data_IF_765116372921
#
_entry.id   IF_765116372921
#
_cell.length_a   1.000
_cell.length_b   1.000
_cell.length_c   1.000
_cell.angle_alpha   90.00
_cell.angle_beta   90.00
_cell.angle_gamma   90.00
#
_symmetry.space_group_name_H-M   'P 1'
#
loop_
_entity.id
_entity.type
_entity.pdbx_description
1 polymer ?
#
# COMPACT_ATOMS: atom_id res chain seq x y z
N UNK A 1 -26.06 17.63 -8.00
CA UNK A 1 -24.59 18.04 -8.79
C UNK A 1 -24.63 20.03 -8.70
N UNK A 2 -23.86 20.26 -8.09
CA UNK A 2 -23.78 21.82 -7.75
C UNK A 2 -22.18 22.30 -7.92
N UNK A 3 -21.99 23.58 -9.03
CA UNK A 3 -20.67 23.66 -9.10
C UNK A 3 -20.58 25.24 -7.84
N UNK A 4 -19.29 25.17 -7.63
CA UNK A 4 -19.03 26.28 -6.81
C UNK A 4 -18.92 27.55 -7.73
N UNK A 5 -19.26 28.51 -7.00
CA UNK A 5 -18.94 30.24 -7.64
C UNK A 5 -18.01 30.13 -8.55
N UNK A 6 -16.51 29.67 -7.93
CA UNK A 6 -15.68 30.15 -8.96
C UNK A 6 -15.20 29.21 -10.27
N UNK A 7 -16.01 28.07 -10.00
CA UNK A 7 -16.41 27.45 -11.11
C UNK A 7 -15.29 26.17 -11.03
N UNK A 8 -14.03 26.32 -10.00
CA UNK A 8 -12.87 25.19 -9.69
C UNK A 8 -13.28 24.01 -9.16
N UNK A 9 -14.62 23.64 -8.98
CA UNK A 9 -15.37 22.54 -7.95
C UNK A 9 -16.37 21.81 -8.42
N UNK A 10 -16.79 20.67 -8.48
CA UNK A 10 -17.70 20.10 -8.98
C UNK A 10 -18.43 19.56 -7.86
N UNK A 11 -19.44 19.29 -6.79
CA UNK A 11 -19.88 18.26 -6.33
C UNK A 11 -21.10 17.76 -6.44
N UNK A 12 -21.17 16.22 -6.83
CA UNK A 12 -22.21 15.75 -6.68
C UNK A 12 -22.29 14.61 -5.53
N UNK A 13 -23.58 14.30 -5.05
CA UNK A 13 -24.44 13.78 -4.00
C UNK A 13 -25.23 12.74 -4.98
N UNK A 14 -24.96 11.91 -4.16
CA UNK A 14 -25.53 10.36 -4.80
C UNK A 14 -26.45 9.65 -3.05
N UNK A 15 -27.76 9.60 -3.21
CA UNK A 15 -28.05 8.82 -2.07
C UNK A 15 -28.60 7.39 -2.61
N UNK A 16 -28.38 6.31 -1.68
CA UNK A 16 -28.78 4.79 -2.20
C UNK A 16 -29.22 4.72 -1.12
N UNK A 17 -30.67 4.26 -1.03
CA UNK A 17 -31.49 3.38 -0.44
C UNK A 17 -31.26 1.74 -0.48
N UNK A 18 -30.62 1.61 0.43
CA UNK A 18 -30.34 0.03 0.28
C UNK A 18 -30.61 -0.35 1.67
N UNK A 19 -31.76 -1.73 1.80
CA UNK A 19 -32.34 -2.19 2.56
C UNK A 19 -31.75 -2.38 3.91
N UNK A 20 -30.13 -2.91 3.21
CA UNK A 20 -28.99 -3.56 4.61
C UNK A 20 -28.67 -2.16 5.36
N UNK A 21 -28.05 -1.84 4.53
CA UNK A 21 -27.30 -0.17 4.57
C UNK A 21 -27.27 1.07 3.88
N UNK A 22 -28.29 1.50 3.93
CA UNK A 22 -28.23 2.91 3.51
C UNK A 22 -27.24 3.88 3.58
N UNK A 23 -26.76 4.49 2.51
CA UNK A 23 -25.58 5.54 3.12
C UNK A 23 -25.77 6.40 1.60
N UNK A 24 -25.10 7.72 1.73
CA UNK A 24 -24.80 8.51 0.74
C UNK A 24 -23.84 9.00 0.50
N UNK A 25 -23.55 9.56 -0.43
CA UNK A 25 -21.98 9.39 -1.02
C UNK A 25 -21.75 10.83 -1.70
N UNK A 26 -20.72 11.75 -1.17
CA UNK A 26 -20.64 12.93 -1.90
C UNK A 26 -19.28 12.76 -2.51
N UNK A 27 -19.18 13.50 -3.89
CA UNK A 27 -18.08 13.32 -4.51
C UNK A 27 -17.71 15.26 -4.83
N UNK A 28 -16.16 15.35 -4.47
CA UNK A 28 -15.85 16.66 -5.05
C UNK A 28 -15.13 17.16 -6.42
N UNK A 29 -14.81 17.33 -7.11
CA UNK A 29 -14.37 16.76 -8.18
C UNK A 29 -13.77 18.12 -8.39
N UNK A 30 -12.25 18.68 -8.28
CA UNK A 30 -11.55 19.79 -8.17
C UNK A 30 -11.41 19.46 -9.92
N UNK A 31 -10.73 21.06 -10.17
CA UNK A 31 -10.04 21.32 -12.00
C UNK A 31 -8.44 21.01 -12.12
N UNK A 32 -7.97 20.72 -10.81
CA UNK A 32 -7.06 20.26 -10.56
C UNK A 32 -6.63 18.34 -10.39
N UNK A 33 -7.95 18.14 -11.05
CA UNK A 33 -7.72 16.46 -11.20
C UNK A 33 -7.81 15.98 -9.88
N UNK A 34 -7.65 16.47 -8.76
CA UNK A 34 -8.11 15.93 -7.39
C UNK A 34 -9.28 15.28 -7.19
N UNK A 35 -9.98 14.72 -6.49
CA UNK A 35 -11.45 13.87 -6.08
C UNK A 35 -11.23 13.47 -4.57
N UNK A 36 -12.13 14.01 -4.03
CA UNK A 36 -12.74 13.68 -2.71
C UNK A 36 -13.92 13.21 -2.76
N UNK A 37 -14.15 11.86 -1.50
CA UNK A 37 -15.09 11.13 -2.16
C UNK A 37 -15.32 10.88 -0.39
N UNK A 38 -16.36 10.94 0.13
CA UNK A 38 -16.67 11.09 1.65
C UNK A 38 -18.32 10.25 1.30
N UNK A 39 -18.13 9.23 1.82
CA UNK A 39 -19.46 8.03 2.01
C UNK A 39 -19.67 8.39 3.30
N UNK A 40 -21.11 8.26 3.71
CA UNK A 40 -21.68 8.17 4.96
C UNK A 40 -22.88 7.08 5.04
N UNK A 41 -22.67 6.15 5.69
CA UNK A 41 -23.02 4.90 6.22
C UNK A 41 -24.13 4.77 7.23
N UNK A 42 -25.50 4.23 6.91
CA UNK A 42 -26.37 4.24 8.13
C UNK A 42 -26.78 2.68 8.20
N UNK A 43 -26.39 1.61 8.67
CA UNK A 43 -26.75 0.43 8.79
C UNK A 43 -28.07 -0.05 9.58
N UNK A 44 -29.07 -0.87 8.91
CA UNK A 44 -30.24 -1.43 8.97
C UNK A 44 -30.53 -2.26 9.96
N UNK A 45 -29.07 -3.10 9.74
CA UNK A 45 -29.51 -4.55 10.00
C UNK A 45 -28.14 -5.13 10.40
N UNK A 46 -28.49 -6.13 11.73
CA UNK A 46 -27.31 -6.64 12.45
C UNK A 46 -26.69 -7.32 11.26
N UNK A 47 -25.60 -7.67 11.79
CA UNK A 47 -24.58 -8.91 11.10
C UNK A 47 -23.97 -9.14 9.73
N UNK A 48 -24.07 -7.53 9.72
CA UNK A 48 -23.55 -7.15 8.20
C UNK A 48 -21.44 -7.30 8.36
N UNK A 49 -21.18 -7.91 7.10
CA UNK A 49 -20.29 -8.45 7.37
C UNK A 49 -18.88 -7.10 6.78
N UNK A 50 -19.62 -6.07 6.22
CA UNK A 50 -18.66 -4.75 6.15
C UNK A 50 -19.44 -3.99 5.87
N UNK A 51 -19.06 -2.39 6.03
CA UNK A 51 -19.37 -1.11 5.38
C UNK A 51 -18.01 -0.43 5.01
N UNK A 52 -18.32 -0.27 3.64
CA UNK A 52 -17.06 0.65 2.93
C UNK A 52 -17.59 0.74 1.70
N UNK A 53 -16.34 1.27 0.59
CA UNK A 53 -17.01 1.15 -1.08
C UNK A 53 -15.77 0.47 -1.47
N UNK A 54 -16.27 -0.05 -2.64
CA UNK A 54 -15.59 -0.90 -3.78
C UNK A 54 -15.40 -0.16 -5.11
N UNK A 55 -13.79 -0.34 -4.99
CA UNK A 55 -13.41 0.52 -6.73
C UNK A 55 -13.34 -0.50 -7.40
N UNK A 56 -13.07 0.30 -8.56
CA UNK A 56 -11.81 -1.21 -9.37
C UNK A 56 -11.42 -0.30 -10.65
N UNK A 57 -9.53 0.22 -10.28
CA UNK A 57 -8.88 0.50 -11.21
C UNK A 57 -8.48 -0.23 -12.39
N UNK A 58 -8.37 0.65 -13.50
CA UNK A 58 -7.88 0.06 -14.71
C UNK A 58 -6.67 -1.40 -14.81
N UNK A 59 -6.85 -1.92 -15.65
CA UNK A 59 -5.43 -2.94 -15.55
C UNK A 59 -4.06 -1.91 -15.82
N UNK A 60 -2.78 -2.29 -14.58
CA UNK A 60 -1.79 -1.96 -15.26
C UNK A 60 -1.49 -1.33 -13.78
N UNK A 61 -2.37 -1.02 -12.42
CA UNK A 61 -2.43 -0.73 -11.23
C UNK A 61 -2.05 -1.43 -10.22
N UNK A 62 -0.43 -2.18 -10.30
CA UNK A 62 -0.36 -3.51 -9.55
C UNK A 62 0.91 -3.29 -8.68
N UNK A 63 2.11 -2.48 -8.60
CA UNK A 63 2.91 -1.79 -7.56
C UNK A 63 1.64 -0.90 -6.71
N UNK A 64 1.94 -1.61 -5.12
CA UNK A 64 1.28 -1.21 -4.50
C UNK A 64 2.22 -0.43 -3.08
N UNK A 65 2.14 0.87 -2.91
CA UNK A 65 3.01 1.44 -1.77
C UNK A 65 1.85 1.89 -0.73
N UNK A 66 1.83 1.49 0.14
CA UNK A 66 0.69 1.61 1.83
C UNK A 66 1.33 2.38 3.22
N UNK A 67 0.91 3.07 3.22
CA UNK A 67 1.22 3.38 5.13
C UNK A 67 -0.26 3.02 5.81
N UNK A 68 0.05 2.01 6.14
CA UNK A 68 -1.10 1.41 7.10
C UNK A 68 -0.43 0.49 8.57
N UNK A 69 -1.17 -0.16 8.99
CA UNK A 69 -1.14 -2.18 9.67
C UNK A 69 -0.66 -2.77 9.07
N UNK A 70 0.78 -3.37 8.68
CA UNK A 70 1.41 -4.50 8.01
C UNK A 70 2.34 -5.18 8.83
N UNK A 71 2.98 -5.57 7.99
CA UNK A 71 3.23 -5.94 6.56
C UNK A 71 1.86 -6.77 5.54
N UNK A 72 1.56 -7.83 7.17
CA UNK A 72 0.53 -9.05 6.92
C UNK A 72 -0.72 -8.80 7.11
N UNK A 73 -1.86 -9.08 6.65
CA UNK A 73 -3.72 -9.24 6.67
C UNK A 73 -3.37 -9.15 8.03
N UNK A 74 -4.17 -8.35 8.37
CA UNK A 74 -4.83 -8.05 9.92
C UNK A 74 -6.41 -7.16 9.65
N UNK A 75 -6.84 -8.02 10.77
CA UNK A 75 -8.31 -7.76 11.02
C UNK A 75 -8.55 -6.81 12.60
N UNK A 76 -9.95 -6.06 12.48
CA UNK A 76 -10.40 -5.60 13.49
C UNK A 76 -9.86 -6.74 15.02
N UNK A 77 -10.00 -7.48 14.76
CA UNK A 77 -9.79 -8.71 16.09
C UNK A 77 -8.59 -8.78 15.70
N UNK A 78 -7.50 -8.49 15.17
CA UNK A 78 -6.42 -9.44 14.92
C UNK A 78 -5.37 -8.64 14.61
N UNK A 79 -4.87 -7.58 15.41
CA UNK A 79 -4.41 -6.31 14.96
C UNK A 79 -2.36 -6.17 15.61
N UNK A 80 -2.64 -7.10 16.85
CA UNK A 80 -1.56 -7.17 17.70
C UNK A 80 -0.30 -7.55 17.16
N UNK A 81 -0.12 -7.97 15.81
CA UNK A 81 1.06 -8.25 15.16
C UNK A 81 1.81 -7.46 14.02
N UNK A 82 0.45 -6.47 14.20
CA UNK A 82 0.56 -5.95 12.79
C UNK A 82 1.48 -4.11 13.19
N UNK A 83 2.26 -3.82 12.80
CA UNK A 83 2.53 -2.60 13.14
C UNK A 83 2.34 -1.19 12.20
N UNK A 84 1.97 -0.10 12.50
CA UNK A 84 1.77 0.93 11.56
C UNK A 84 3.13 1.41 10.99
N UNK A 85 3.34 1.44 9.64
CA UNK A 85 4.59 1.20 8.89
C UNK A 85 4.19 2.02 7.12
N UNK A 86 5.35 1.96 6.48
CA UNK A 86 5.04 2.20 5.36
C UNK A 86 5.41 0.66 4.44
N UNK A 87 4.73 0.56 3.38
CA UNK A 87 5.06 -1.03 3.15
C UNK A 87 5.38 -1.22 1.67
N UNK A 88 5.63 -1.74 0.81
CA UNK A 88 5.96 -2.10 -0.70
C UNK A 88 5.27 -3.42 -1.10
N UNK A 89 4.61 -3.83 -1.54
CA UNK A 89 4.12 -4.96 -2.40
C UNK A 89 3.63 -4.78 -3.39
N UNK A 90 2.99 -5.55 -4.32
CA UNK A 90 1.84 -6.01 -5.22
C UNK A 90 0.80 -6.66 -4.92
N UNK A 91 -0.43 -6.25 -5.86
CA UNK A 91 -1.53 -6.58 -5.77
C UNK A 91 -1.63 -7.86 -5.31
N UNK A 92 -1.10 -8.75 -6.07
CA UNK A 92 -0.87 -10.09 -6.17
C UNK A 92 -0.32 -10.14 -4.71
N UNK A 93 0.44 -10.25 -4.39
CA UNK A 93 1.13 -10.49 -3.10
C UNK A 93 0.33 -10.08 -1.80
N UNK A 94 -0.49 -9.55 -2.13
CA UNK A 94 -1.77 -8.92 -1.11
C UNK A 94 -3.13 -9.83 -0.62
N UNK A 95 -2.70 -11.44 -2.12
CA UNK A 95 -4.12 -12.03 -1.93
C UNK A 95 -3.58 -13.10 -1.48
N UNK A 96 -4.43 -13.94 -0.81
CA UNK A 96 -4.37 -14.90 0.36
C UNK A 96 -5.36 -16.18 -0.01
N UNK A 97 -4.30 -17.03 -0.75
CA UNK A 97 -5.42 -18.07 -1.90
C UNK A 97 -5.41 -19.13 -0.18
N UNK A 98 -6.57 -18.46 0.23
CA UNK A 98 -7.53 -19.54 1.28
C UNK A 98 -8.14 -20.81 0.51
N UNK A 99 -8.29 -21.99 1.46
CA UNK A 99 -8.53 -23.61 0.87
C UNK A 99 -10.10 -22.69 0.56
N UNK A 100 -10.86 -22.22 0.59
CA UNK A 100 -12.22 -21.92 0.66
C UNK A 100 -12.42 -19.86 0.06
N UNK A 101 -12.34 -19.78 -0.90
CA UNK A 101 -12.08 -18.30 -1.77
C UNK A 101 -13.28 -17.51 -0.80
N UNK A 102 -12.58 -16.37 0.13
CA UNK A 102 -13.55 -15.74 0.82
C UNK A 102 -12.64 -14.18 1.03
N UNK A 103 -13.14 -12.99 1.46
CA UNK A 103 -12.58 -11.80 1.66
C UNK A 103 -11.16 -12.14 2.62
N UNK A 104 -10.12 -11.65 2.31
CA UNK A 104 -9.07 -11.56 2.18
C UNK A 104 -8.21 -10.49 2.27
N UNK A 105 -6.78 -10.73 3.45
CA UNK A 105 -5.79 -9.43 2.68
C UNK A 105 -6.14 -8.02 3.03
N UNK A 106 -7.23 -8.21 4.11
CA UNK A 106 -7.33 -6.69 4.96
C UNK A 106 -6.14 -6.17 5.71
N UNK A 107 -5.98 -4.89 5.78
CA UNK A 107 -5.12 -3.82 6.52
C UNK A 107 -5.59 -3.03 6.82
N UNK A 108 -5.71 -2.64 8.34
CA UNK A 108 -6.51 -1.60 9.05
C UNK A 108 -5.86 -0.27 9.40
N UNK A 109 -6.33 0.63 9.29
CA UNK A 109 -5.63 1.65 9.66
C UNK A 109 -4.89 2.48 8.48
N UNK A 110 -5.49 2.71 7.20
CA UNK A 110 -4.85 2.90 5.99
C UNK A 110 -5.03 4.22 6.54
N UNK A 111 -3.77 5.21 6.14
CA UNK A 111 -3.52 6.94 5.43
C UNK A 111 -3.05 6.85 4.36
N UNK A 112 -2.42 6.18 3.88
CA UNK A 112 -2.12 6.53 2.13
C UNK A 112 -1.64 5.17 1.59
N UNK A 113 -2.09 5.16 0.12
CA UNK A 113 -2.21 4.31 -0.24
C UNK A 113 -1.48 4.73 -2.29
N UNK A 114 -0.64 4.32 -2.10
CA UNK A 114 0.19 4.85 -3.70
C UNK A 114 -0.12 3.35 -5.10
N UNK A 115 -0.91 3.82 -5.80
CA UNK A 115 -1.08 2.66 -7.20
C UNK A 115 -0.26 2.70 -7.75
N UNK A 116 1.13 2.24 -8.38
CA UNK A 116 2.13 2.53 -9.68
C UNK A 116 1.34 1.86 -10.88
N UNK A 117 1.10 2.21 -11.25
CA UNK A 117 0.97 1.44 -13.28
C UNK A 117 2.30 1.03 -13.82
N UNK A 118 2.33 -0.56 -13.99
CA UNK A 118 3.59 -0.70 -14.77
C UNK A 118 3.47 -0.44 -16.23
N UNK A 119 2.07 -0.29 -16.91
CA UNK A 119 2.44 -0.02 -18.21
C UNK A 119 2.17 1.75 -18.41
N UNK A 120 1.68 2.43 -17.69
CA UNK A 120 1.79 4.07 -17.86
C UNK A 120 2.55 4.65 -17.61
N UNK A 121 3.36 4.06 -16.42
CA UNK A 121 3.87 4.59 -15.23
C UNK A 121 3.32 5.76 -14.56
N UNK A 122 2.29 5.95 -14.56
CA UNK A 122 0.92 6.37 -13.89
C UNK A 122 1.28 6.15 -12.10
N UNK A 123 1.09 7.47 -11.78
CA UNK A 123 0.80 6.64 -10.44
C UNK A 123 -0.83 7.30 -9.59
N UNK A 124 -1.29 6.50 -8.55
CA UNK A 124 -2.69 7.21 -7.75
C UNK A 124 -2.34 7.18 -6.56
N UNK A 125 -2.64 8.08 -5.93
CA UNK A 125 -2.42 8.17 -4.72
C UNK A 125 -3.69 8.76 -3.68
N UNK A 126 -4.01 7.70 -2.62
CA UNK A 126 -5.33 8.01 -2.16
C UNK A 126 -5.12 8.14 -0.90
N UNK A 127 -5.25 9.19 -0.25
CA UNK A 127 -5.38 9.95 1.30
C UNK A 127 -6.32 9.56 1.78
N UNK A 128 -6.57 9.25 3.41
CA UNK A 128 -7.35 8.47 4.04
C UNK A 128 -7.83 9.80 5.37
N UNK A 129 -8.63 9.62 5.91
CA UNK A 129 -9.42 11.06 6.93
C UNK A 129 -10.17 10.28 7.80
N UNK A 130 -10.37 9.89 8.90
CA UNK A 130 -10.98 8.94 9.81
C UNK A 130 -10.74 7.26 9.91
N UNK A 131 -11.65 6.37 10.35
CA UNK A 131 -11.35 4.48 10.51
C UNK A 131 -11.45 4.18 8.83
N UNK A 132 -10.51 3.57 8.72
CA UNK A 132 -10.50 2.71 7.06
C UNK A 132 -9.36 1.61 7.49
N UNK A 133 -9.86 1.21 6.64
CA UNK A 133 -9.54 -0.31 6.31
C UNK A 133 -9.73 -0.84 4.85
N UNK A 134 -8.46 -1.75 4.16
CA UNK A 134 -8.50 -1.55 2.74
C UNK A 134 -7.57 -3.45 2.36
N UNK A 135 -7.88 -3.38 1.39
CA UNK A 135 -7.47 -4.77 0.67
C UNK A 135 -7.49 -4.66 -0.70
N UNK A 136 -6.74 -5.41 -1.82
CA UNK A 136 -6.63 -4.87 -2.74
C UNK A 136 -6.73 -6.72 -3.84
N UNK A 137 -7.21 -6.72 -4.73
CA UNK A 137 -7.24 -7.96 -5.39
C UNK A 137 -7.47 -8.02 -6.84
N UNK A 138 -7.20 -8.73 -7.53
CA UNK A 138 -7.40 -9.03 -8.83
C UNK A 138 -8.78 -9.73 -9.27
N UNK A 139 -9.47 -10.19 -7.88
CA UNK A 139 -11.04 -11.25 -8.06
C UNK A 139 -11.68 -10.74 -7.58
N UNK A 140 -13.17 -10.51 -8.13
CA UNK A 140 -14.37 -10.97 -7.90
C UNK A 140 -14.68 -11.25 -6.71
N UNK A 141 -15.02 -10.72 -5.63
CA UNK A 141 -15.40 -11.41 -4.50
C UNK A 141 -17.03 -12.09 -4.65
N UNK A 142 -17.34 -11.30 -5.44
CA UNK A 142 -19.12 -11.47 -5.55
C UNK A 142 -19.09 -13.24 -6.20
N UNK A 143 -17.87 -13.31 -6.03
CA UNK A 143 -18.02 -15.12 -7.13
C UNK A 143 -17.29 -16.00 -6.04
N UNK A 144 -16.86 -15.34 -4.78
CA UNK A 144 -16.39 -16.26 -3.20
C UNK A 144 -17.69 -17.04 -2.49
N UNK A 145 -18.48 -16.61 -2.81
CA UNK A 145 -19.77 -17.26 -1.87
C UNK A 145 -19.81 -18.69 -2.81
N UNK A 146 -19.59 -19.46 -3.99
CA UNK A 146 -19.66 -20.84 -3.66
C UNK A 146 -19.04 -21.57 -2.79
N UNK A 147 -19.25 -22.81 -1.82
CA UNK A 147 -18.22 -23.57 -1.21
C UNK A 147 -17.76 -24.47 -2.03
N UNK A 148 -17.43 -24.70 -3.18
CA UNK A 148 -17.51 -25.64 -4.48
C UNK A 148 -16.13 -24.98 -5.21
N UNK A 149 -15.43 -23.87 -4.93
CA UNK A 149 -14.34 -23.09 -5.57
C UNK A 149 -13.00 -22.92 -4.25
N UNK A 150 -12.04 -23.38 -5.25
CA UNK A 150 -10.71 -23.38 -4.35
C UNK A 150 -9.95 -22.47 -5.48
N UNK A 151 -8.80 -21.83 -4.45
CA UNK A 151 -8.36 -20.76 -4.72
C UNK A 151 -7.38 -20.88 -6.88
N UNK A 152 -7.11 -21.92 -6.84
CA UNK A 152 -7.04 -22.41 -8.44
C UNK A 152 -8.48 -22.08 -9.34
N UNK A 153 -9.48 -21.86 -9.05
CA UNK A 153 -10.80 -22.19 -9.54
C UNK A 153 -11.04 -20.29 -10.21
N UNK A 154 -10.34 -20.02 -9.22
CA UNK A 154 -10.85 -18.36 -9.57
C UNK A 154 -9.79 -18.06 -10.69
N UNK A 155 -11.05 -16.84 -11.55
CA UNK A 155 -10.07 -16.41 -12.43
C UNK A 155 -9.70 -15.05 -11.93
N UNK A 156 -7.94 -14.74 -12.37
CA UNK A 156 -8.27 -13.47 -12.16
C UNK A 156 -8.26 -12.53 -13.49
N UNK A 157 -8.92 -11.35 -12.69
CA UNK A 157 -8.98 -10.18 -14.19
C UNK A 157 -8.64 -8.85 -14.10
N UNK A 158 -8.56 -8.31 -14.76
CA UNK A 158 -7.48 -7.54 -15.68
C UNK A 158 -7.36 -6.04 -14.69
N UNK A 159 -8.93 -5.91 -14.13
CA UNK A 159 -9.05 -4.68 -12.93
C UNK A 159 -8.26 -4.82 -11.40
N UNK A 160 -7.83 -3.96 -11.03
CA UNK A 160 -7.35 -3.85 -9.66
C UNK A 160 -8.80 -3.49 -8.25
N UNK A 161 -9.49 -4.23 -8.11
CA UNK A 161 -10.39 -4.33 -6.94
C UNK A 161 -10.08 -3.66 -5.53
N UNK A 162 -10.22 -2.38 -4.94
CA UNK A 162 -9.89 -1.78 -3.85
C UNK A 162 -11.30 -1.95 -3.16
N UNK A 163 -10.96 -2.57 -1.95
CA UNK A 163 -12.01 -2.22 -1.01
C UNK A 163 -11.65 -1.00 0.07
N UNK A 164 -12.46 -0.14 0.19
CA UNK A 164 -11.87 0.99 1.30
C UNK A 164 -12.70 1.36 2.60
N UNK A 165 -13.32 0.15 3.40
CA UNK A 165 -13.93 0.18 4.23
C UNK A 165 -13.91 0.97 5.67
N UNK A 166 -14.84 1.42 6.27
CA UNK A 166 -14.92 1.72 7.52
C UNK A 166 -14.49 0.92 8.74
N UNK A 167 -15.25 -0.22 8.51
CA UNK A 167 -14.83 -1.35 9.40
C UNK A 167 -15.60 -2.84 8.53
N UNK A 168 -14.63 -3.78 8.59
CA UNK A 168 -15.04 -5.11 8.54
C UNK A 168 -15.14 -5.86 9.70
N UNK A 169 -16.25 -6.55 9.70
CA UNK A 169 -16.35 -7.51 10.96
C UNK A 169 -15.13 -8.36 11.34
N UNK A 170 -15.01 -8.32 12.32
CA UNK A 170 -13.82 -9.20 12.77
C UNK A 170 -13.99 -10.97 12.33
N UNK A 171 -13.04 -11.88 12.83
CA UNK A 171 -12.79 -12.58 11.48
C UNK A 171 -13.43 -14.05 12.79
N UNK A 172 -13.35 -13.64 14.12
CA UNK A 172 -13.53 -15.06 14.96
C UNK A 172 -12.75 -16.08 14.61
N UNK A 173 -13.10 -16.95 15.50
CA UNK A 173 -12.67 -18.50 15.12
C UNK A 173 -13.77 -19.17 15.36
N UNK A 174 -14.72 -19.19 14.34
CA UNK A 174 -15.48 -20.06 13.92
C UNK A 174 -15.41 -21.25 13.16
N UNK A 175 -14.18 -21.43 12.79
CA UNK A 175 -13.86 -22.68 12.32
C UNK A 175 -13.82 -23.50 13.27
N UNK A 176 -13.26 -23.71 14.20
CA UNK A 176 -13.27 -24.51 15.70
C UNK A 176 -13.35 -23.96 16.90
N UNK A 177 -14.01 -22.91 16.87
CA UNK A 177 -14.14 -22.17 18.35
C UNK A 177 -15.27 -21.05 18.08
N UNK A 178 -15.41 -19.82 19.45
CA UNK A 178 -16.37 -19.06 18.83
C UNK A 178 -16.72 -18.23 17.76
N UNK A 179 -17.30 -17.47 17.46
CA UNK A 179 -17.41 -16.90 16.39
C UNK A 179 -16.82 -15.41 16.48
N UNK A 180 -17.17 -14.66 15.89
CA UNK A 180 -16.75 -13.14 16.08
C UNK A 180 -17.84 -12.81 17.28
N UNK A 181 -17.17 -11.92 18.74
CA UNK A 181 -17.57 -11.36 19.55
C UNK A 181 -17.87 -10.00 19.28
N UNK A 182 -18.89 -9.35 20.23
CA UNK A 182 -19.97 -8.27 19.73
C UNK A 182 -18.90 -7.08 19.73
N UNK A 183 -18.00 -6.85 20.18
CA UNK A 183 -16.85 -5.58 20.31
C UNK A 183 -16.15 -5.56 18.60
N UNK A 184 -16.27 -6.44 17.92
CA UNK A 184 -15.35 -6.60 16.77
C UNK A 184 -16.63 -7.17 15.58
N UNK A 185 -17.86 -6.74 15.80
CA UNK A 185 -19.02 -6.65 15.02
C UNK A 185 -19.16 -5.45 14.46
N UNK A 186 -19.80 -5.23 13.06
CA UNK A 186 -20.35 -3.94 12.75
C UNK A 186 -21.65 -3.42 13.93
N UNK A 187 -21.88 -2.32 14.30
CA UNK A 187 -22.90 -1.91 15.22
C UNK A 187 -24.07 -1.58 14.10
N UNK A 188 -24.89 -2.17 14.62
CA UNK A 188 -26.57 -2.09 13.56
C UNK A 188 -26.97 -0.73 13.78
N UNK A 189 -26.84 0.18 14.14
CA UNK A 189 -26.96 1.37 14.52
C UNK A 189 -26.48 2.46 14.52
N UNK A 190 -26.41 3.53 14.06
CA UNK A 190 -25.45 4.68 13.98
C UNK A 190 -25.18 5.09 12.41
N UNK A 191 -24.21 6.03 12.52
CA UNK A 191 -23.78 6.90 11.18
C UNK A 191 -22.17 6.63 11.73
N UNK A 192 -21.64 6.17 9.99
CA UNK A 192 -20.44 5.53 10.00
C UNK A 192 -19.82 5.95 8.87
N UNK A 193 -18.74 7.41 8.67
CA UNK A 193 -18.25 7.86 7.97
C UNK A 193 -16.77 8.02 7.44
N UNK A 194 -15.76 8.56 6.68
CA UNK A 194 -14.74 8.49 6.28
C UNK A 194 -14.43 9.36 4.93
N UNK A 195 -13.09 9.94 4.88
CA UNK A 195 -12.70 10.34 3.71
C UNK A 195 -11.81 9.76 2.78
N UNK A 196 -11.67 9.91 1.49
CA UNK A 196 -10.42 9.40 0.73
C UNK A 196 -10.71 10.43 -0.21
N UNK A 197 -8.83 11.02 -0.67
CA UNK A 197 -8.51 12.04 -1.14
C UNK A 197 -7.62 11.39 -2.30
N UNK A 198 -8.27 11.43 -3.97
CA UNK A 198 -8.02 10.92 -4.53
C UNK A 198 -7.26 11.82 -5.62
N UNK A 199 -5.47 11.32 -6.31
CA UNK A 199 -4.88 12.10 -7.11
C UNK A 199 -4.69 11.51 -7.46
N UNK A 200 -4.09 11.44 -9.33
CA UNK A 200 -3.37 10.81 -10.21
C UNK A 200 -2.57 11.41 -10.45
N UNK A 201 -1.46 11.30 -10.50
CA UNK A 201 -0.23 12.10 -11.05
C UNK A 201 0.37 11.28 -12.67
N UNK A 202 0.19 11.53 -13.50
CA UNK A 202 0.99 11.37 -15.08
C UNK A 202 2.32 11.20 -14.81
N UNK A 203 3.32 10.25 -15.41
CA UNK A 203 4.44 10.78 -15.40
C UNK A 203 4.68 11.70 -16.54
N UNK A 204 5.47 12.26 -16.09
CA UNK A 204 5.74 13.64 -17.18
C UNK A 204 7.01 13.06 -17.68
N UNK A 205 6.56 13.02 -18.86
CA UNK A 205 7.60 12.43 -19.99
C UNK A 205 7.98 13.84 -20.46
N UNK A 206 9.10 14.43 -19.51
CA UNK A 206 9.96 15.47 -20.07
C UNK A 206 10.31 15.43 -21.72
N UNK A 207 9.58 15.56 -22.12
CA UNK A 207 10.33 15.74 -23.88
C UNK A 207 11.48 16.38 -23.47
N UNK A 208 12.60 15.66 -23.70
CA UNK A 208 13.98 16.59 -23.67
C UNK A 208 14.84 16.28 -22.87
N UNK A 209 15.07 15.80 -21.81
CA UNK A 209 15.52 15.09 -20.76
C UNK A 209 15.43 13.85 -20.34
N UNK A 210 15.70 12.57 -21.11
CA UNK A 210 15.80 11.13 -21.13
C UNK A 210 16.32 11.32 -19.74
N UNK A 211 15.87 11.41 -18.13
CA UNK A 211 16.21 10.46 -17.01
C UNK A 211 16.62 9.36 -17.44
N UNK A 212 17.59 8.79 -18.09
CA UNK A 212 18.33 7.68 -18.31
C UNK A 212 17.82 6.73 -16.72
N UNK A 213 16.74 6.13 -16.52
CA UNK A 213 17.00 5.09 -15.53
C UNK A 213 18.26 4.36 -15.43
N UNK A 214 19.16 4.88 -14.89
CA UNK A 214 20.38 4.36 -14.81
C UNK A 214 19.61 3.02 -13.65
N UNK A 215 19.53 1.72 -13.93
CA UNK A 215 19.89 0.79 -12.91
C UNK A 215 20.44 0.89 -12.68
N UNK A 216 20.96 1.04 -10.94
CA UNK A 216 21.61 1.13 -10.13
C UNK A 216 22.53 -0.11 -10.63
N UNK A 217 23.71 -0.42 -11.36
CA UNK A 217 24.64 -1.25 -11.60
C UNK A 217 24.84 -2.02 -10.47
N UNK A 218 24.87 -1.25 -9.23
CA UNK A 218 25.22 -1.40 -8.03
C UNK A 218 24.29 -2.71 -7.20
N UNK A 219 24.67 -3.79 -6.64
CA UNK A 219 24.32 -5.04 -6.01
C UNK A 219 25.02 -4.78 -4.58
N UNK A 220 24.17 -4.12 -3.79
CA UNK A 220 24.35 -3.94 -2.16
C UNK A 220 24.00 -4.72 -1.15
N UNK A 221 24.66 -5.53 -0.58
CA UNK A 221 24.09 -6.54 0.66
C UNK A 221 25.25 -6.31 1.89
N UNK A 222 24.20 -7.32 2.73
CA UNK A 222 25.75 -7.76 4.00
C UNK A 222 25.66 -9.13 4.14
N UNK A 223 27.00 -8.95 4.41
CA UNK A 223 27.82 -10.35 4.66
C UNK A 223 27.62 -10.59 6.57
N UNK A 224 26.62 -11.39 6.72
CA UNK A 224 26.75 -11.33 8.67
C UNK A 224 27.34 -12.07 9.08
N UNK A 225 28.22 -13.07 8.44
CA UNK A 225 29.34 -13.84 9.20
C UNK A 225 30.89 -13.14 8.87
N UNK A 226 30.79 -12.55 7.88
CA UNK A 226 32.30 -11.53 7.85
C UNK A 226 32.15 -10.15 8.14
N UNK A 227 30.90 -9.92 8.69
CA UNK A 227 30.10 -8.45 9.03
C UNK A 227 30.28 -6.90 8.23
N UNK A 228 30.44 -7.72 7.18
CA UNK A 228 31.13 -6.88 6.14
C UNK A 228 29.55 -6.73 5.09
N UNK A 229 29.81 -5.05 4.68
CA UNK A 229 28.58 -4.56 3.66
C UNK A 229 30.09 -4.81 2.28
N UNK A 230 28.76 -5.36 1.26
CA UNK A 230 29.88 -5.37 0.02
C UNK A 230 28.86 -5.09 -0.84
N UNK A 231 29.84 -4.36 -1.95
CA UNK A 231 28.71 -3.09 -2.54
C UNK A 231 30.02 -3.63 -4.28
N UNK A 232 29.10 -4.47 -4.80
CA UNK A 232 29.41 -4.63 -6.64
C UNK A 232 28.47 -3.57 -7.77
N UNK A 233 29.72 -3.35 -8.65
CA UNK A 233 29.21 -3.15 -9.34
C UNK A 233 30.48 -2.38 -10.50
N UNK A 234 30.02 -1.07 -11.12
CA UNK A 234 30.85 -0.50 -12.03
C UNK A 234 30.50 1.15 -11.14
N UNK A 235 32.41 1.61 -10.51
CA UNK A 235 32.29 2.45 -10.06
C UNK A 235 33.88 3.44 -11.06
N UNK A 236 33.12 4.81 -11.03
CA UNK A 236 34.44 5.92 -11.35
C UNK A 236 35.57 6.10 -10.28
N UNK A 237 36.73 5.75 -11.07
CA UNK A 237 37.92 6.18 -9.79
C UNK A 237 37.89 7.37 -8.96
N UNK A 238 37.30 8.13 -8.95
CA UNK A 238 37.00 8.70 -7.96
C UNK A 238 35.67 8.89 -7.23
N UNK A 239 35.20 7.88 -7.59
CA UNK A 239 33.79 7.98 -6.48
C UNK A 239 33.95 7.26 -4.96
N UNK A 240 33.60 8.11 -3.86
CA UNK A 240 33.32 7.38 -2.82
C UNK A 240 32.34 6.56 -2.31
N UNK A 241 32.16 5.54 -1.39
CA UNK A 241 30.97 5.12 -0.75
C UNK A 241 31.27 5.46 0.81
N UNK A 242 29.92 5.99 1.35
CA UNK A 242 30.14 6.34 2.28
C UNK A 242 29.35 5.66 3.30
N UNK A 243 28.99 5.81 4.41
CA UNK A 243 28.51 4.66 5.37
C UNK A 243 28.15 5.51 6.44
N UNK A 244 26.68 5.65 6.65
CA UNK A 244 26.13 6.85 7.84
C UNK A 244 25.20 5.77 8.79
N UNK A 245 24.96 6.38 10.13
CA UNK A 245 24.18 5.76 10.92
C UNK A 245 22.84 6.82 10.70
N UNK A 246 22.03 6.07 11.10
CA UNK A 246 20.61 6.95 11.16
C UNK A 246 20.84 8.39 11.57
N UNK A 247 21.62 8.66 12.45
CA UNK A 247 21.63 9.86 13.11
C UNK A 247 22.39 10.99 11.78
N UNK A 248 22.86 10.41 11.15
CA UNK A 248 23.65 11.39 9.89
C UNK A 248 25.11 11.09 9.85
N UNK A 249 25.66 10.90 10.98
CA UNK A 249 27.33 10.64 11.11
C UNK A 249 28.01 9.53 9.95
N UNK A 250 28.91 10.08 9.56
CA UNK A 250 29.50 9.31 8.84
C UNK A 250 30.45 8.17 9.35
N UNK A 251 30.48 7.15 9.07
CA UNK A 251 31.10 6.08 10.47
C UNK A 251 32.25 5.76 9.21
N UNK A 252 32.16 5.75 8.38
CA UNK A 252 33.31 5.32 7.03
C UNK A 252 33.30 6.00 5.68
N UNK A 253 34.49 6.02 5.10
CA UNK A 253 34.16 6.89 3.59
C UNK A 253 35.24 5.79 3.00
N UNK A 254 35.33 4.85 1.76
CA UNK A 254 36.04 4.41 1.36
C UNK A 254 35.99 4.88 -0.65
N UNK A 255 37.46 4.91 -0.70
CA UNK A 255 37.60 5.15 -2.31
C UNK A 255 37.29 4.27 -3.25
N UNK A 256 36.66 4.00 -4.25
CA UNK A 256 37.05 3.22 -5.53
C UNK A 256 37.99 3.48 -6.25
N UNK A 257 38.95 2.02 -5.91
CA UNK A 257 40.31 1.79 -6.70
C UNK A 257 40.10 1.94 -8.05
N UNK A 258 38.86 1.12 -8.57
CA UNK A 258 38.84 0.83 -10.21
C UNK A 258 37.34 0.49 -10.83
N UNK A 259 36.85 0.68 -12.01
CA UNK A 259 36.00 1.19 -12.89
C UNK A 259 34.94 -0.25 -12.59
N UNK A 260 35.65 -1.12 -12.16
CA UNK A 260 34.60 -2.61 -11.80
C UNK A 260 35.42 -3.36 -10.99
N UNK A 261 34.04 -3.56 -10.02
CA UNK A 261 35.16 -4.39 -8.79
C UNK A 261 33.95 -4.46 -7.35
N UNK A 262 34.31 -4.94 -6.59
CA UNK A 262 33.95 -5.52 -5.47
C UNK A 262 34.53 -3.98 -3.99
N UNK A 263 33.72 -3.55 -3.59
CA UNK A 263 33.90 -2.65 -2.49
C UNK A 263 33.16 -3.30 -1.72
N UNK A 264 34.38 -3.55 -0.28
CA UNK A 264 34.01 -4.34 1.07
C UNK A 264 34.19 -2.61 1.94
N UNK A 265 33.23 -2.85 2.87
CA UNK A 265 33.32 -2.06 3.90
C UNK A 265 33.06 -2.87 5.58
N UNK A 266 33.87 -2.88 6.31
CA UNK A 266 33.59 -3.32 7.41
C UNK A 266 32.60 -2.77 8.16
N UNK A 267 31.96 -3.21 8.92
CA UNK A 267 31.09 -2.84 10.24
C UNK A 267 31.15 -3.56 11.33
N UNK A 268 32.04 -4.37 11.26
CA UNK A 268 32.98 -4.30 12.76
C UNK A 268 32.91 -3.65 14.12
N UNK A 269 32.48 -4.09 15.14
CA UNK A 269 32.07 -3.07 16.27
C UNK A 269 31.06 -2.13 16.12
N UNK A 270 30.46 -2.05 14.93
CA UNK A 270 29.05 -1.55 14.84
C UNK A 270 27.57 -2.04 15.30
N UNK A 271 26.98 -1.58 16.22
CA UNK A 271 25.88 -1.89 17.02
C UNK A 271 24.88 -2.55 15.72
N UNK A 272 23.99 -3.45 15.69
CA UNK A 272 23.11 -3.95 14.86
C UNK A 272 22.38 -2.68 14.34
N UNK A 273 21.35 -2.40 13.34
CA UNK A 273 20.27 -1.58 13.14
C UNK A 273 20.60 -0.91 11.57
N UNK A 274 19.90 0.14 11.15
CA UNK A 274 19.69 0.86 10.03
C UNK A 274 20.77 1.59 9.76
N UNK A 275 21.46 1.64 8.63
CA UNK A 275 22.26 2.31 7.89
C UNK A 275 21.95 2.92 6.72
N UNK A 276 23.15 4.13 6.23
CA UNK A 276 22.43 4.47 4.73
C UNK A 276 23.73 4.46 3.86
N UNK A 277 23.62 4.06 2.77
CA UNK A 277 25.12 3.80 1.85
C UNK A 277 24.92 4.91 0.83
N UNK A 278 25.83 5.67 1.28
CA UNK A 278 25.80 7.20 -0.08
C UNK A 278 27.00 6.83 -1.06
N UNK A 279 26.69 6.13 -2.61
CA UNK A 279 28.09 6.11 -3.42
C UNK A 279 27.57 8.05 -4.21
N UNK A 280 28.73 8.46 -4.47
CA UNK A 280 29.08 9.73 -4.96
C UNK A 280 28.25 9.48 -6.37
N UNK A 281 27.89 10.72 -6.60
CA UNK A 281 26.99 10.66 -8.00
C UNK A 281 25.21 9.65 -7.94
N UNK A 282 25.61 8.52 -7.22
CA UNK A 282 24.17 7.53 -7.40
C UNK A 282 23.01 7.83 -5.99
N UNK A 283 22.21 7.02 -6.13
CA UNK A 283 21.18 7.18 -4.55
C UNK A 283 21.62 6.49 -3.80
N UNK A 284 21.08 7.33 -2.33
CA UNK A 284 21.57 6.78 -1.25
C UNK A 284 20.99 5.48 -0.87
N UNK A 285 21.17 4.11 -0.78
CA UNK A 285 20.74 2.72 -0.83
C UNK A 285 21.07 3.38 1.50
N UNK A 286 19.34 2.09 1.09
CA UNK A 286 19.63 1.68 2.58
C UNK A 286 19.51 0.35 3.49
N UNK A 287 20.29 0.03 4.02
CA UNK A 287 21.01 -1.77 4.68
C UNK A 287 20.81 -1.53 6.01
N UNK A 288 20.32 -3.18 6.50
CA UNK A 288 20.35 -3.36 8.01
C UNK A 288 20.98 -4.33 7.92
N UNK A 289 22.27 -3.76 9.07
CA UNK A 289 23.47 -4.66 9.65
C UNK A 289 23.06 -5.80 11.00
#
# INVERSE_FOLDING_TARGET
>A
VTMSADKKSCTIQITVNGSKCPYNLEYTIYSTGVVDINPTFTPAVADLRRIGLCMSFPKGYENVEYYAKGPWSNYIDRQKGSFLGRYVTTVDDMFEPLPHPQTNGDRQGLRELILGNNTTGDTLKIETEGQVSFSLSHYDETKYSTYQLHPWDLTRLNPTYAHFDYMQRGIGNGSCGPGTIDNYKIPSTGTFSYKLRKKKKKKITTDGISETKQKSDHVIYYDRAKQHIICNGSFDKSSTIELYNIGGVCISKTKCADNKGTVVISTAGQPQGIYIIKIQNDKSHVITI
#
